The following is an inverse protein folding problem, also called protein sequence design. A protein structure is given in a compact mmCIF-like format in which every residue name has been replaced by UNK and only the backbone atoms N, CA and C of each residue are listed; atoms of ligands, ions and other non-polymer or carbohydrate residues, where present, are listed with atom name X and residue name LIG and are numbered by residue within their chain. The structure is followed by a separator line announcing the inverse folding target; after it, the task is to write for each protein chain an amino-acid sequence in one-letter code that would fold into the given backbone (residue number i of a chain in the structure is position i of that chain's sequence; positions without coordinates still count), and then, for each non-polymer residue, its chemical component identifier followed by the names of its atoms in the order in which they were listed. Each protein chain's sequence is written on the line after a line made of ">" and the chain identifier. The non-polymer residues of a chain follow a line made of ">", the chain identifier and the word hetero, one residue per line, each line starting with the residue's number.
data_IF_849407572712
#
_entry.id   IF_849407572712
#
_cell.length_a   1.000
_cell.length_b   1.000
_cell.length_c   1.000
_cell.angle_alpha   90.00
_cell.angle_beta   90.00
_cell.angle_gamma   90.00
#
_symmetry.space_group_name_H-M   'P 1'
#
loop_
_entity.id
_entity.type
_entity.pdbx_description
1 polymer ?
#
# COMPACT_ATOMS: atom_id res chain seq x y z
N UNK A 1 -39.49 -5.88 55.49
CA UNK A 1 -39.73 -4.79 54.88
C UNK A 1 -39.02 -4.57 53.65
N UNK A 2 -39.69 -3.93 52.40
CA UNK A 2 -39.33 -4.40 51.26
C UNK A 2 -38.49 -2.77 50.80
N UNK A 3 -37.44 -2.64 49.97
CA UNK A 3 -36.89 -1.57 49.54
C UNK A 3 -36.31 -2.67 48.39
N UNK A 4 -37.20 -2.48 47.37
CA UNK A 4 -36.72 -2.29 46.14
C UNK A 4 -35.92 -0.91 45.35
N UNK A 5 -34.69 -1.40 44.89
CA UNK A 5 -34.10 0.15 44.46
C UNK A 5 -34.09 -0.27 42.82
N UNK A 6 -35.35 0.30 42.18
CA UNK A 6 -35.53 0.67 40.82
C UNK A 6 -34.20 1.17 40.40
N UNK A 7 -33.43 1.32 39.37
CA UNK A 7 -32.67 1.97 38.49
C UNK A 7 -33.30 2.67 37.78
N UNK A 8 -32.96 3.62 37.38
CA UNK A 8 -33.53 4.61 36.15
C UNK A 8 -33.46 4.48 34.55
N UNK A 9 -34.01 3.72 33.49
CA UNK A 9 -33.55 3.35 32.65
C UNK A 9 -33.08 4.64 32.00
N UNK A 10 -31.92 4.74 31.30
CA UNK A 10 -31.50 5.94 30.71
C UNK A 10 -31.53 5.07 29.15
N UNK A 11 -33.04 5.98 28.48
CA UNK A 11 -33.32 6.14 27.31
C UNK A 11 -32.33 6.82 26.61
N UNK A 12 -31.79 6.24 25.64
CA UNK A 12 -30.85 6.38 24.98
C UNK A 12 -31.70 7.30 23.81
N UNK A 13 -31.15 8.70 23.64
CA UNK A 13 -32.28 9.32 22.42
C UNK A 13 -31.69 8.87 21.04
N UNK A 14 -31.84 8.17 20.18
CA UNK A 14 -31.59 8.12 18.78
C UNK A 14 -31.67 9.05 18.26
N UNK A 15 -30.63 9.62 17.95
CA UNK A 15 -30.77 10.85 16.61
C UNK A 15 -31.60 10.09 15.45
N UNK A 16 -32.66 10.66 15.68
CA UNK A 16 -33.75 10.99 14.90
C UNK A 16 -32.87 11.45 13.06
N UNK A 17 -32.58 10.47 12.07
CA UNK A 17 -32.07 10.40 11.01
C UNK A 17 -32.79 11.77 10.46
N UNK A 18 -31.71 12.64 9.98
CA UNK A 18 -32.21 13.65 9.16
C UNK A 18 -32.00 13.29 8.46
N UNK A 19 -33.55 12.86 7.20
CA UNK A 19 -33.94 12.38 6.10
C UNK A 19 -33.31 13.73 5.21
N UNK A 20 -31.83 13.98 4.95
CA UNK A 20 -31.31 14.62 3.68
C UNK A 20 -31.57 14.24 2.39
N UNK A 21 -32.50 15.11 1.99
CA UNK A 21 -33.08 15.18 0.68
C UNK A 21 -32.24 14.82 -0.46
N UNK A 22 -32.15 13.83 -0.98
CA UNK A 22 -30.94 13.55 -1.76
C UNK A 22 -31.20 14.78 -2.86
N UNK A 23 -29.67 15.51 -3.29
CA UNK A 23 -29.71 16.42 -4.40
C UNK A 23 -30.31 16.20 -5.74
N UNK A 24 -31.44 16.54 -5.81
CA UNK A 24 -32.09 15.99 -7.56
C UNK A 24 -31.39 16.38 -8.52
N UNK A 25 -30.77 15.61 -8.86
CA UNK A 25 -29.74 15.20 -10.33
C UNK A 25 -30.53 16.57 -11.20
N UNK A 26 -29.54 17.37 -11.74
CA UNK A 26 -29.78 18.57 -13.02
C UNK A 26 -30.02 17.59 -13.80
N UNK A 27 -31.41 18.24 -14.79
CA UNK A 27 -32.10 17.51 -15.50
C UNK A 27 -31.12 17.30 -16.99
N UNK A 28 -30.82 16.08 -17.51
CA UNK A 28 -30.61 15.98 -19.05
C UNK A 28 -30.39 17.34 -19.95
N UNK A 29 -29.42 17.52 -19.65
CA UNK A 29 -28.63 18.39 -20.89
C UNK A 29 -29.07 17.44 -22.32
N UNK A 30 -30.10 17.83 -23.10
CA UNK A 30 -30.34 17.05 -24.27
C UNK A 30 -28.89 17.62 -25.36
N UNK A 31 -28.52 15.75 -25.75
CA UNK A 31 -27.72 16.27 -27.14
C UNK A 31 -27.89 17.33 -28.10
N UNK A 32 -26.26 18.04 -27.67
CA UNK A 32 -26.98 19.22 -29.19
C UNK A 32 -26.59 18.51 -30.54
N UNK A 33 -27.82 18.96 -31.15
CA UNK A 33 -27.52 17.95 -32.66
C UNK A 33 -26.17 18.42 -33.20
N UNK A 34 -25.72 17.21 -33.77
CA UNK A 34 -24.57 17.35 -34.55
C UNK A 34 -24.57 17.67 -36.00
N UNK A 35 -23.92 18.79 -36.17
CA UNK A 35 -24.65 19.15 -37.52
C UNK A 35 -23.97 18.29 -38.79
N UNK A 36 -25.03 17.77 -39.57
CA UNK A 36 -24.83 16.95 -40.51
C UNK A 36 -24.29 18.00 -41.68
N UNK A 37 -22.68 17.86 -42.06
CA UNK A 37 -21.68 18.23 -42.75
C UNK A 37 -22.25 17.58 -44.22
N UNK A 38 -22.82 18.73 -45.04
CA UNK A 38 -23.70 17.92 -46.43
C UNK A 38 -22.81 17.30 -46.93
N UNK A 39 -22.89 16.64 -47.23
CA UNK A 39 -22.43 15.88 -48.57
C UNK A 39 -21.47 16.93 -49.88
N UNK A 40 -20.39 16.67 -49.71
CA UNK A 40 -19.65 16.86 -50.86
C UNK A 40 -19.30 15.46 -51.89
N UNK A 41 -19.95 15.51 -52.99
CA UNK A 41 -19.15 14.61 -54.07
C UNK A 41 -18.10 13.39 -54.31
N UNK A 42 -18.17 12.53 -55.11
CA UNK A 42 -17.25 11.41 -55.12
C UNK A 42 -16.37 12.05 -55.96
N UNK A 43 -15.32 11.92 -56.67
CA UNK A 43 -13.99 12.30 -57.07
C UNK A 43 -13.27 11.23 -57.00
N UNK A 44 -12.64 10.27 -57.23
CA UNK A 44 -11.66 9.76 -58.14
C UNK A 44 -10.51 9.77 -57.68
N UNK A 45 -9.65 9.13 -56.97
CA UNK A 45 -8.47 8.35 -57.27
C UNK A 45 -7.46 7.86 -55.93
N UNK A 46 -6.55 6.65 -56.40
CA UNK A 46 -5.54 6.13 -56.11
C UNK A 46 -5.16 5.90 -54.49
N UNK A 47 -5.20 4.32 -54.66
CA UNK A 47 -4.34 3.05 -54.05
C UNK A 47 -2.80 3.23 -54.07
N UNK A 48 -2.63 4.70 -52.96
CA UNK A 48 -1.42 4.62 -52.39
C UNK A 48 -0.87 3.66 -51.39
N UNK A 49 -0.57 2.46 -52.01
CA UNK A 49 0.14 1.42 -51.24
C UNK A 49 1.10 1.85 -50.28
N UNK A 50 0.87 1.92 -48.63
CA UNK A 50 2.08 2.00 -47.67
C UNK A 50 3.24 1.40 -47.56
N UNK A 51 4.06 1.49 -48.11
CA UNK A 51 5.33 0.98 -48.42
C UNK A 51 5.94 1.41 -47.04
N UNK A 52 6.01 0.09 -46.18
CA UNK A 52 6.55 -0.30 -44.60
C UNK A 52 7.92 -0.18 -45.14
N UNK A 53 8.75 1.09 -45.03
CA UNK A 53 10.06 0.91 -45.19
C UNK A 53 10.90 0.10 -44.22
N UNK A 54 12.17 -0.59 -44.53
CA UNK A 54 12.73 -1.66 -43.95
C UNK A 54 13.40 -1.11 -42.99
N UNK A 55 12.85 -1.48 -41.65
CA UNK A 55 13.88 -1.36 -40.45
C UNK A 55 14.50 -1.06 -40.21
N UNK A 56 15.41 0.34 -40.11
CA UNK A 56 17.01 0.00 -40.11
C UNK A 56 17.26 -0.21 -38.45
N UNK A 57 17.59 -1.95 -38.82
CA UNK A 57 18.37 -2.20 -37.77
C UNK A 57 19.93 -1.46 -37.37
N UNK A 58 19.48 -0.72 -36.22
CA UNK A 58 20.84 -0.17 -35.88
C UNK A 58 22.00 -1.00 -35.48
N UNK A 59 23.37 -1.17 -36.03
CA UNK A 59 24.20 -2.08 -35.66
C UNK A 59 24.72 -2.10 -34.26
N UNK A 60 24.86 -3.12 -33.64
CA UNK A 60 25.19 -3.41 -32.55
C UNK A 60 26.74 -2.65 -32.43
N UNK A 61 26.33 -2.00 -31.03
CA UNK A 61 27.68 -1.08 -30.35
C UNK A 61 28.66 -1.65 -30.02
N UNK A 62 29.65 -1.75 -30.54
CA UNK A 62 30.76 -2.54 -30.15
C UNK A 62 31.29 -2.22 -28.81
N UNK A 63 31.18 -3.17 -28.67
CA UNK A 63 31.49 -3.83 -27.28
C UNK A 63 33.02 -2.55 -26.51
N UNK A 64 32.87 -1.37 -25.99
CA UNK A 64 34.62 -1.32 -25.70
C UNK A 64 35.13 -2.05 -25.25
N UNK A 65 36.14 -2.36 -25.64
CA UNK A 65 36.89 -3.27 -24.48
C UNK A 65 37.26 -2.15 -23.69
N UNK A 66 36.69 -2.65 -22.13
CA UNK A 66 37.18 -1.89 -20.76
C UNK A 66 38.48 -2.13 -20.37
N UNK A 67 39.84 -1.17 -21.08
CA UNK A 67 40.94 -1.16 -20.48
C UNK A 67 40.62 -1.13 -18.22
N UNK A 68 41.19 -2.20 -18.50
CA UNK A 68 41.37 -2.05 -16.87
C UNK A 68 42.71 -1.54 -16.22
N UNK A 69 41.78 -0.02 -16.31
CA UNK A 69 43.18 1.06 -15.64
C UNK A 69 43.13 0.97 -14.15
N UNK A 70 44.49 0.16 -13.50
CA UNK A 70 44.69 0.11 -12.64
C UNK A 70 44.84 1.08 -12.00
N UNK A 71 44.29 2.30 -11.00
CA UNK A 71 44.52 3.19 -10.01
C UNK A 71 44.97 2.77 -8.74
N UNK A 72 46.37 2.62 -8.36
CA UNK A 72 46.66 2.43 -6.94
C UNK A 72 46.68 3.26 -6.06
N UNK A 73 45.97 3.77 -4.93
CA UNK A 73 46.73 4.55 -3.41
C UNK A 73 45.69 6.04 -4.07
N UNK A 74 45.17 6.24 -2.88
CA UNK A 74 45.73 7.77 -1.99
C UNK A 74 44.79 7.13 -0.38
N UNK A 75 46.30 7.67 0.55
CA UNK A 75 45.85 7.22 2.11
C UNK A 75 45.30 8.15 2.34
N UNK A 76 44.90 8.46 3.46
CA UNK A 76 44.70 9.10 4.67
C UNK A 76 44.34 10.42 4.71
N UNK A 77 42.99 11.12 5.49
CA UNK A 77 43.18 12.10 6.19
C UNK A 77 42.03 11.71 7.31
N UNK A 78 42.93 11.16 8.54
CA UNK A 78 42.24 11.49 9.90
C UNK A 78 41.85 13.15 10.45
N UNK A 79 41.18 13.33 11.02
CA UNK A 79 40.73 13.90 12.00
C UNK A 79 39.07 14.35 12.66
N UNK A 80 38.84 14.78 13.94
CA UNK A 80 38.34 14.12 14.73
C UNK A 80 37.10 13.76 15.69
N UNK A 81 36.37 13.36 16.64
CA UNK A 81 35.85 13.08 17.11
C UNK A 81 35.87 14.01 18.32
N UNK A 82 34.67 14.78 18.84
CA UNK A 82 35.02 15.58 20.06
C UNK A 82 33.88 14.11 21.00
N UNK A 83 34.44 14.16 22.03
CA UNK A 83 34.01 13.41 23.10
C UNK A 83 33.31 14.19 24.11
N UNK A 84 32.97 13.58 25.40
CA UNK A 84 32.16 14.25 26.53
C UNK A 84 30.88 14.68 26.86
N UNK A 85 29.66 14.29 26.93
CA UNK A 85 29.76 13.91 29.09
C UNK A 85 28.43 13.08 28.89
N UNK A 86 28.93 12.26 30.11
CA UNK A 86 28.89 11.64 31.18
C UNK A 86 27.16 11.29 31.86
N UNK A 87 27.09 9.76 32.00
CA UNK A 87 26.45 9.99 33.44
C UNK A 87 24.88 10.15 33.48
N UNK A 88 23.54 8.68 33.41
CA UNK A 88 23.20 8.48 35.12
C UNK A 88 22.88 6.88 34.73
N UNK A 89 23.55 6.49 35.85
CA UNK A 89 22.87 5.08 37.06
C UNK A 89 21.53 5.35 36.97
N UNK A 90 21.10 4.34 36.99
CA UNK A 90 20.45 3.54 38.03
C UNK A 90 19.79 2.01 38.10
N UNK A 91 20.31 1.41 38.74
CA UNK A 91 19.44 -0.29 38.65
C UNK A 91 18.25 0.02 39.88
N UNK A 92 17.17 -0.85 38.92
CA UNK A 92 16.65 -1.31 40.40
C UNK A 92 15.79 -2.72 39.83
N UNK A 93 16.62 -3.57 40.63
CA UNK A 93 16.54 -5.15 40.90
C UNK A 93 15.14 -5.13 41.28
N UNK A 94 14.41 -5.93 41.24
CA UNK A 94 12.61 -6.39 42.02
C UNK A 94 13.03 -7.74 41.25
N UNK A 95 13.61 -8.77 42.35
CA UNK A 95 13.19 -10.37 42.72
C UNK A 95 11.82 -10.59 43.09
N UNK A 96 11.44 -11.36 43.20
CA UNK A 96 10.07 -11.86 43.26
C UNK A 96 9.04 -12.24 42.50
N UNK A 97 9.21 -14.06 42.00
CA UNK A 97 8.19 -15.23 42.62
C UNK A 97 6.92 -15.27 41.75
N UNK A 98 6.54 -15.63 40.50
CA UNK A 98 6.26 -17.15 40.74
C UNK A 98 4.92 -17.12 40.52
N UNK A 99 4.35 -17.43 39.12
CA UNK A 99 3.22 -18.07 38.52
C UNK A 99 3.23 -18.46 37.03
N UNK A 100 3.46 -19.94 36.88
CA UNK A 100 3.86 -20.22 35.46
C UNK A 100 2.87 -19.70 34.51
N UNK A 101 3.66 -18.89 33.74
CA UNK A 101 2.86 -18.58 32.19
C UNK A 101 3.48 -18.71 31.06
N UNK A 102 4.57 -19.86 31.66
CA UNK A 102 5.02 -20.09 30.31
C UNK A 102 4.60 -21.24 29.11
N UNK A 103 3.93 -21.20 29.04
CA UNK A 103 3.38 -22.35 28.52
C UNK A 103 1.93 -21.71 27.19
N UNK A 104 2.03 -20.40 27.17
CA UNK A 104 1.22 -20.00 25.58
C UNK A 104 2.49 -20.08 24.80
N UNK A 105 2.07 -20.75 23.73
CA UNK A 105 2.99 -21.26 22.28
C UNK A 105 3.24 -20.00 21.90
N UNK A 106 4.75 -20.62 21.49
CA UNK A 106 5.83 -19.35 20.91
C UNK A 106 4.90 -19.42 19.42
N UNK A 107 4.56 -17.79 19.27
CA UNK A 107 4.14 -17.63 18.10
C UNK A 107 5.38 -17.74 16.78
N UNK A 108 5.27 -18.01 15.91
CA UNK A 108 6.18 -18.42 15.02
C UNK A 108 6.78 -17.52 14.32
N UNK A 109 8.40 -16.89 15.13
CA UNK A 109 9.00 -15.71 14.62
C UNK A 109 9.63 -15.45 13.03
N UNK A 110 8.30 -15.55 12.60
CA UNK A 110 8.91 -15.27 10.96
C UNK A 110 7.74 -16.01 10.01
N UNK A 111 7.71 -15.53 8.66
CA UNK A 111 6.23 -16.78 7.93
C UNK A 111 7.08 -17.66 7.71
N UNK A 112 6.60 -18.55 8.53
CA UNK A 112 7.23 -19.98 8.30
C UNK A 112 6.51 -19.90 6.31
N UNK A 113 7.28 -20.93 5.62
CA UNK A 113 6.83 -21.44 4.07
C UNK A 113 5.86 -22.16 4.50
N UNK A 114 4.48 -22.02 4.12
CA UNK A 114 3.41 -22.96 4.20
C UNK A 114 3.69 -23.87 3.32
N UNK A 115 3.99 -25.30 3.52
CA UNK A 115 3.97 -26.62 2.46
C UNK A 115 2.45 -27.26 2.69
N UNK A 116 2.18 -27.74 1.25
CA UNK A 116 0.93 -28.45 1.35
C UNK A 116 0.72 -29.45 2.23
N UNK A 117 1.42 -29.79 3.00
CA UNK A 117 1.27 -30.72 4.45
C UNK A 117 0.57 -29.85 5.32
N UNK A 118 0.85 -28.58 5.76
CA UNK A 118 0.86 -27.89 6.06
C UNK A 118 -0.49 -26.90 6.34
N UNK A 119 -0.98 -27.03 5.19
CA UNK A 119 -2.03 -25.90 5.01
C UNK A 119 -3.26 -26.43 4.59
N UNK A 120 -3.84 -26.65 5.45
CA UNK A 120 -5.69 -27.48 5.14
C UNK A 120 -6.81 -26.69 4.78
N UNK A 121 -6.48 -25.00 5.82
CA UNK A 121 -7.31 -24.05 5.75
C UNK A 121 -7.27 -22.76 4.54
N UNK A 122 -8.52 -22.41 3.88
CA UNK A 122 -8.41 -21.54 3.32
C UNK A 122 -7.69 -20.35 3.65
N UNK A 123 -8.45 -19.91 4.84
CA UNK A 123 -8.10 -18.75 5.70
C UNK A 123 -6.61 -18.64 5.93
N UNK A 124 -5.93 -19.44 6.02
CA UNK A 124 -4.28 -19.77 6.27
C UNK A 124 -3.79 -19.55 5.30
N UNK A 125 -4.25 -20.20 3.91
CA UNK A 125 -3.63 -20.24 2.51
C UNK A 125 -3.82 -19.01 1.96
N UNK A 126 -5.13 -18.20 2.14
CA UNK A 126 -5.10 -16.37 1.97
C UNK A 126 -4.29 -15.51 2.75
N UNK A 127 -3.99 -15.98 3.98
CA UNK A 127 -2.83 -14.62 4.79
C UNK A 127 -2.11 -15.12 4.48
N UNK A 128 -1.33 -16.20 4.30
CA UNK A 128 0.17 -16.77 3.67
C UNK A 128 0.45 -16.12 2.21
N UNK A 129 -0.45 -16.20 1.31
CA UNK A 129 -0.17 -15.33 0.33
C UNK A 129 -0.38 -14.16 0.16
N UNK A 130 -0.55 -13.21 0.80
CA UNK A 130 -1.20 -12.16 1.39
C UNK A 130 -2.26 -11.57 0.53
N UNK A 131 -1.73 -10.06 0.16
CA UNK A 131 -2.53 -9.03 -0.79
C UNK A 131 -3.82 -8.53 -0.49
N UNK A 132 -4.09 -8.65 1.16
CA UNK A 132 -5.41 -8.71 1.28
C UNK A 132 -6.44 -9.61 0.17
N UNK A 133 -6.51 -10.89 0.35
CA UNK A 133 -6.93 -11.85 -0.08
C UNK A 133 -7.88 -12.71 0.94
N UNK A 134 -7.90 -11.90 2.41
CA UNK A 134 -8.82 -12.36 3.45
C UNK A 134 -10.22 -11.80 2.80
N UNK A 135 -10.07 -10.62 2.43
CA UNK A 135 -11.72 -10.26 2.41
C UNK A 135 -12.31 -11.20 1.43
N UNK A 136 -11.44 -12.08 0.44
CA UNK A 136 -12.42 -12.82 -0.51
C UNK A 136 -12.61 -14.17 -0.18
N UNK A 137 -12.80 -14.71 0.92
CA UNK A 137 -13.23 -15.91 1.88
C UNK A 137 -14.64 -16.08 1.64
N UNK A 138 -15.34 -14.99 1.59
CA UNK A 138 -16.79 -15.05 1.71
C UNK A 138 -17.33 -15.53 0.40
N UNK A 139 -16.65 -15.30 -0.77
CA UNK A 139 -17.02 -15.41 -2.38
C UNK A 139 -16.78 -16.97 -2.08
N UNK A 140 -15.59 -17.73 -1.43
CA UNK A 140 -15.34 -19.05 -1.84
C UNK A 140 -15.60 -20.37 -0.48
N UNK A 141 -17.10 -19.53 0.36
CA UNK A 141 -17.93 -20.67 1.51
C UNK A 141 -16.59 -21.24 2.14
N UNK A 142 -15.31 -20.24 2.20
CA UNK A 142 -14.18 -20.87 3.47
C UNK A 142 -14.09 -22.12 2.82
N UNK A 143 -14.00 -22.64 1.96
CA UNK A 143 -13.99 -24.02 1.49
C UNK A 143 -12.10 -23.82 0.76
N UNK A 144 -11.18 -24.38 0.95
CA UNK A 144 -10.42 -25.04 0.66
C UNK A 144 -10.94 -24.93 -1.28
N UNK A 145 -11.30 -26.79 -1.21
CA UNK A 145 -11.37 -27.33 -2.26
C UNK A 145 -12.68 -26.83 -3.29
N UNK A 146 -13.40 -25.80 -2.59
CA UNK A 146 -14.11 -24.96 -3.36
C UNK A 146 -13.02 -24.10 -4.41
N UNK A 147 -12.14 -23.76 -3.64
CA UNK A 147 -11.16 -22.50 -3.93
C UNK A 147 -10.39 -23.16 -5.33
N UNK A 148 -9.66 -24.52 -5.11
CA UNK A 148 -9.26 -24.93 -6.29
C UNK A 148 -9.91 -25.40 -7.17
N UNK A 149 -11.48 -26.07 -6.84
CA UNK A 149 -12.30 -26.41 -7.79
C UNK A 149 -12.43 -25.42 -9.48
N UNK A 150 -13.18 -24.01 -8.51
CA UNK A 150 -13.25 -23.15 -9.42
C UNK A 150 -12.44 -22.60 -10.65
N UNK A 151 -13.40 -22.24 -11.52
CA UNK A 151 -12.54 -21.96 -13.01
C UNK A 151 -12.58 -20.41 -12.68
N UNK A 152 -11.59 -19.69 -13.56
CA UNK A 152 -11.14 -17.96 -14.35
C UNK A 152 -12.62 -17.81 -14.48
N UNK A 153 -12.75 -18.38 -14.88
CA UNK A 153 -14.83 -17.84 -15.27
C UNK A 153 -15.67 -17.73 -13.88
N UNK A 154 -15.97 -18.59 -13.22
CA UNK A 154 -17.04 -18.62 -11.84
C UNK A 154 -16.35 -17.29 -11.13
N UNK A 155 -14.78 -17.32 -10.51
CA UNK A 155 -14.04 -16.12 -10.02
C UNK A 155 -14.69 -15.05 -10.75
N UNK A 156 -14.87 -14.69 -12.01
CA UNK A 156 -15.34 -13.57 -12.76
C UNK A 156 -16.78 -13.11 -12.21
N UNK A 157 -17.76 -14.29 -12.09
CA UNK A 157 -18.62 -14.32 -11.93
C UNK A 157 -19.19 -13.54 -10.09
N UNK A 158 -18.13 -14.31 -9.99
CA UNK A 158 -18.34 -13.74 -8.07
C UNK A 158 -17.73 -12.49 -7.84
N UNK A 159 -16.95 -11.68 -9.26
CA UNK A 159 -16.97 -10.27 -8.95
C UNK A 159 -16.01 -9.82 -8.33
N UNK A 160 -14.96 -11.11 -8.53
CA UNK A 160 -13.41 -11.25 -8.45
C UNK A 160 -12.74 -10.04 -9.46
N UNK A 161 -11.62 -9.06 -8.76
CA UNK A 161 -11.05 -7.97 -9.62
C UNK A 161 -10.08 -9.15 -10.78
N UNK A 162 -9.66 -8.71 -11.82
CA UNK A 162 -9.09 -9.68 -12.75
C UNK A 162 -7.57 -9.53 -12.47
N UNK A 163 -6.71 -8.56 -11.47
CA UNK A 163 -5.50 -8.52 -11.22
C UNK A 163 -5.35 -10.29 -10.06
N UNK A 164 -6.42 -9.61 -8.90
CA UNK A 164 -6.20 -10.83 -8.19
C UNK A 164 -6.88 -12.36 -8.64
N UNK A 165 -7.64 -12.26 -9.41
CA UNK A 165 -7.96 -13.81 -10.25
C UNK A 165 -6.81 -14.21 -10.47
N UNK A 166 -5.69 -13.53 -11.80
CA UNK A 166 -4.98 -14.07 -12.23
C UNK A 166 -3.97 -14.36 -10.84
N UNK A 167 -3.47 -13.69 -9.97
CA UNK A 167 -2.62 -14.04 -8.89
C UNK A 167 -3.13 -15.09 -8.03
N UNK A 168 -4.30 -15.27 -7.76
CA UNK A 168 -5.14 -17.21 -7.18
C UNK A 168 -4.59 -17.84 -8.22
N UNK A 169 -5.21 -17.87 -9.29
CA UNK A 169 -4.80 -19.10 -10.07
C UNK A 169 -3.47 -19.59 -10.21
N UNK A 170 -2.48 -18.51 -10.44
CA UNK A 170 -1.31 -18.17 -10.36
C UNK A 170 -0.67 -19.22 -8.96
N UNK A 171 -1.27 -18.89 -7.58
CA UNK A 171 -0.78 -19.68 -6.79
C UNK A 171 -1.45 -21.29 -6.42
N UNK A 172 -2.79 -20.86 -6.46
CA UNK A 172 -3.47 -22.34 -7.01
C UNK A 172 -2.56 -23.62 -7.92
N UNK A 173 -2.15 -23.39 -9.22
CA UNK A 173 -1.20 -24.09 -9.88
C UNK A 173 0.20 -24.08 -9.06
N UNK A 174 0.65 -23.37 -8.42
CA UNK A 174 1.91 -23.39 -7.31
C UNK A 174 2.04 -24.19 -6.16
N UNK A 175 0.61 -24.19 -5.81
CA UNK A 175 0.15 -25.21 -4.39
C UNK A 175 0.16 -26.35 -5.22
N UNK A 176 -1.12 -26.82 -5.75
CA UNK A 176 -1.23 -28.33 -6.53
C UNK A 176 -0.43 -28.89 -6.67
N UNK A 177 0.89 -28.21 -7.50
CA UNK A 177 2.01 -28.58 -7.41
C UNK A 177 3.32 -28.84 -7.08
N UNK A 178 3.09 -28.00 -5.35
CA UNK A 178 4.21 -28.08 -4.59
C UNK A 178 5.59 -27.87 -5.43
N UNK A 179 4.94 -26.14 -6.18
CA UNK A 179 6.43 -26.10 -6.76
C UNK A 179 7.19 -24.96 -5.76
N UNK A 180 6.07 -23.97 -5.25
CA UNK A 180 7.17 -23.25 -4.02
C UNK A 180 6.27 -22.82 -2.68
N UNK A 181 6.71 -22.69 -1.99
CA UNK A 181 6.39 -22.65 -0.42
C UNK A 181 5.58 -21.51 -0.83
N UNK A 182 4.57 -21.22 0.11
CA UNK A 182 3.44 -20.17 0.60
C UNK A 182 4.34 -18.97 1.25
N UNK A 183 4.48 -17.84 0.55
CA UNK A 183 5.17 -17.03 0.60
C UNK A 183 4.29 -15.76 0.28
N UNK A 184 4.47 -14.40 1.10
CA UNK A 184 4.08 -13.03 0.66
C UNK A 184 4.99 -12.80 -0.52
N UNK A 185 4.55 -12.53 -1.48
CA UNK A 185 5.05 -11.54 -2.49
C UNK A 185 4.78 -9.93 -2.75
N UNK A 186 5.63 -9.07 -1.86
CA UNK A 186 4.66 -7.71 -2.09
C UNK A 186 4.65 -7.25 -3.17
N UNK A 187 4.28 -6.09 -3.43
CA UNK A 187 4.09 -5.64 -5.07
C UNK A 187 5.16 -3.99 -4.49
N UNK A 188 5.88 -3.48 -6.09
CA UNK A 188 6.63 -3.09 -5.54
C UNK A 188 5.65 -2.11 -5.29
N UNK A 189 6.06 -0.61 -4.43
CA UNK A 189 5.69 0.44 -4.44
C UNK A 189 6.66 1.79 -4.54
N UNK A 190 6.20 3.18 -5.06
CA UNK A 190 7.03 3.84 -5.29
C UNK A 190 7.51 4.57 -4.49
N UNK A 191 8.83 5.11 -4.36
CA UNK A 191 9.15 6.21 -3.30
C UNK A 191 9.31 7.54 -3.53
N UNK A 192 8.81 8.05 -2.99
CA UNK A 192 8.33 9.47 -3.45
C UNK A 192 7.61 10.02 -4.74
N UNK A 193 6.99 8.92 -5.02
CA UNK A 193 6.13 9.22 -6.54
C UNK A 193 7.31 8.75 -7.69
N UNK A 194 8.64 7.87 -7.18
CA UNK A 194 9.15 7.63 -8.57
C UNK A 194 10.31 8.80 -9.22
N UNK A 195 11.20 7.98 -10.15
CA UNK A 195 12.28 9.02 -9.95
C UNK A 195 12.21 10.61 -10.28
N UNK A 196 10.78 10.59 -11.35
CA UNK A 196 10.93 11.34 -12.26
C UNK A 196 10.00 12.76 -11.35
N UNK A 197 9.26 12.65 -10.06
CA UNK A 197 8.35 13.45 -9.46
C UNK A 197 9.34 13.64 -8.02
N UNK A 198 10.09 12.64 -7.79
CA UNK A 198 11.38 12.64 -6.12
C UNK A 198 11.57 13.73 -6.16
N UNK A 199 11.93 14.81 -7.58
CA UNK A 199 12.67 16.25 -6.62
C UNK A 199 11.19 17.20 -6.27
N UNK A 200 10.34 17.16 -6.87
CA UNK A 200 9.57 18.09 -6.52
C UNK A 200 8.28 17.78 -5.27
N UNK A 201 8.80 16.33 -5.12
CA UNK A 201 7.37 15.88 -3.71
C UNK A 201 8.51 16.28 -2.70
N UNK A 202 9.97 15.80 -2.94
CA UNK A 202 10.88 16.75 -1.58
C UNK A 202 10.93 17.94 -1.45
N UNK A 203 11.25 18.69 -2.66
CA UNK A 203 11.02 20.10 -2.16
C UNK A 203 9.75 20.71 -1.22
N UNK A 204 8.28 20.15 -2.34
CA UNK A 204 6.97 20.51 -1.33
C UNK A 204 7.03 20.24 -0.26
N UNK A 205 7.64 19.30 0.18
CA UNK A 205 7.45 18.43 1.91
C UNK A 205 8.46 19.33 2.54
N UNK A 206 9.81 19.72 1.63
CA UNK A 206 10.22 20.34 2.52
C UNK A 206 9.58 21.36 2.98
N UNK A 207 9.31 22.32 1.79
CA UNK A 207 8.68 24.12 2.01
C UNK A 207 7.37 23.89 2.97
N UNK A 208 6.33 22.99 3.13
CA UNK A 208 5.26 22.35 4.04
C UNK A 208 6.01 22.80 5.69
N UNK A 209 6.96 22.05 5.92
CA UNK A 209 7.57 21.76 6.66
C UNK A 209 8.43 23.42 6.95
N UNK A 210 8.80 23.67 6.72
CA UNK A 210 9.24 25.06 7.10
C UNK A 210 7.76 26.03 7.47
N UNK A 211 6.93 26.26 6.57
CA UNK A 211 5.76 27.25 6.87
C UNK A 211 4.99 26.60 8.66
N UNK A 212 4.92 24.82 8.70
CA UNK A 212 4.66 24.58 9.62
C UNK A 212 5.73 25.01 11.23
N UNK A 213 6.55 25.16 11.17
CA UNK A 213 7.93 25.48 11.93
C UNK A 213 7.56 27.01 12.14
N UNK A 214 7.26 27.87 11.22
CA UNK A 214 7.32 29.29 11.26
C UNK A 214 5.52 29.66 11.83
N UNK A 215 4.50 28.67 11.85
CA UNK A 215 2.93 28.94 12.51
C UNK A 215 3.99 28.75 13.84
N UNK A 216 4.43 27.43 14.14
CA UNK A 216 4.41 26.63 15.54
C UNK A 216 5.30 27.41 15.95
N UNK A 217 6.76 28.13 15.95
CA UNK A 217 7.31 29.45 16.34
C UNK A 217 6.38 30.65 16.83
N UNK A 218 5.51 31.11 15.62
CA UNK A 218 4.56 32.23 15.71
C UNK A 218 3.36 31.98 17.19
N UNK A 219 3.01 30.29 17.14
CA UNK A 219 1.88 30.31 17.98
C UNK A 219 2.76 30.10 19.56
N UNK A 220 4.16 29.76 19.78
CA UNK A 220 4.53 29.66 20.85
C UNK A 220 5.07 30.89 21.26
N UNK A 221 5.46 31.78 20.67
CA UNK A 221 5.37 33.67 20.69
C UNK A 221 4.29 34.16 21.33
N UNK A 222 3.25 34.14 20.74
CA UNK A 222 1.93 34.26 21.44
C UNK A 222 1.37 33.63 22.82
N UNK A 223 1.80 32.31 22.27
CA UNK A 223 1.99 31.95 24.23
C UNK A 223 2.31 32.24 25.07
N UNK A 224 3.79 32.64 24.93
CA UNK A 224 4.90 33.01 25.93
C UNK A 224 3.75 34.79 26.35
N UNK A 225 3.69 35.43 25.40
CA UNK A 225 2.99 36.70 25.99
C UNK A 225 1.41 36.10 26.57
N UNK A 226 0.83 35.47 26.22
CA UNK A 226 -0.47 34.93 27.02
C UNK A 226 -0.02 34.63 28.73
N UNK A 227 0.83 34.06 28.38
CA UNK A 227 1.40 33.66 29.56
C UNK A 227 2.54 34.63 30.60
N UNK A 228 2.75 35.68 29.83
CA UNK A 228 3.08 37.02 30.49
C UNK A 228 5.19 36.85 30.61
N UNK A 229 5.03 35.61 30.07
CA UNK A 229 6.64 35.15 30.04
C UNK A 229 7.89 36.17 29.37
N UNK A 230 7.16 36.67 28.16
CA UNK A 230 8.02 37.47 27.05
C UNK A 230 8.60 38.94 27.88
N UNK A 231 9.88 38.34 27.78
CA UNK A 231 10.56 39.19 28.40
C UNK A 231 10.95 40.02 27.54
N UNK A 232 10.48 41.58 27.09
CA UNK A 232 11.27 42.59 26.18
C UNK A 232 12.71 43.11 25.96
#
# INVERSE_FOLDING_TARGET
>A
MIRSLFAPAVRSMRPSAVIMKRPTAPAFISPIPTIRCFSMSPILQATAGSKRGPRKVKPRRRVRSFEVVNQRGKDTKKKPEPAKDASKKNNKKKEGEGVDAASLPKEPEGPVPGTKETVHDLETFMRLIGRRCVELMEEFDNDLETFLRMSSAEMKEKGIDSRTRRYLINWRHKFVHGLEPLRTYSRGRKKNGGERKERRVVALRRALARLEEKEKWAQEELEAERKGLRVF
#
